data_IF_987151126474
#
_entry.id   IF_987151126474
#
_cell.length_a   1.000
_cell.length_b   1.000
_cell.length_c   1.000
_cell.angle_alpha   90.00
_cell.angle_beta   90.00
_cell.angle_gamma   90.00
#
_symmetry.space_group_name_H-M   'P 1'
#
loop_
_entity.id
_entity.type
_entity.pdbx_description
1 polymer ?
#
# COMPACT_ATOMS: atom_id res chain seq x y z
N UNK A 1 2.13 16.13 15.10
CA UNK A 1 1.91 15.54 13.96
C UNK A 1 3.28 16.00 13.01
N UNK A 2 3.76 14.92 12.78
CA UNK A 2 4.67 15.40 11.37
C UNK A 2 4.09 15.97 10.09
N UNK A 3 5.01 17.07 10.00
CA UNK A 3 3.68 17.66 8.79
C UNK A 3 4.03 16.74 7.51
N UNK A 4 3.09 16.06 6.98
CA UNK A 4 3.16 15.34 5.56
C UNK A 4 3.71 15.87 5.03
N UNK A 5 4.79 16.13 4.38
CA UNK A 5 5.29 16.71 3.29
C UNK A 5 4.76 16.72 1.89
N UNK A 6 3.92 15.65 2.30
CA UNK A 6 2.85 15.01 0.62
C UNK A 6 1.54 16.10 0.55
N UNK A 7 1.23 17.24 1.27
CA UNK A 7 0.48 17.77 1.41
C UNK A 7 0.50 19.18 0.30
N UNK A 8 2.06 19.18 0.30
CA UNK A 8 2.25 20.45 -0.98
C UNK A 8 1.94 20.84 -2.51
N UNK A 9 1.14 21.50 -2.54
CA UNK A 9 0.36 22.43 -3.28
C UNK A 9 1.46 23.76 -4.13
N UNK A 10 1.33 23.68 -5.63
CA UNK A 10 2.18 24.55 -6.50
C UNK A 10 1.14 24.99 -7.42
N UNK A 11 0.59 26.52 -7.20
CA UNK A 11 -0.18 27.13 -8.22
C UNK A 11 -1.62 26.38 -7.61
N UNK A 12 -2.05 26.03 -6.84
CA UNK A 12 -2.96 25.38 -6.75
C UNK A 12 -2.99 23.86 -6.35
N UNK A 13 -2.33 23.50 -7.33
CA UNK A 13 -2.45 22.06 -7.68
C UNK A 13 -1.51 21.48 -6.88
N UNK A 14 -1.65 20.00 -6.65
CA UNK A 14 -0.68 18.81 -6.06
C UNK A 14 0.00 18.39 -7.05
N UNK A 15 1.39 18.81 -6.42
CA UNK A 15 2.78 18.31 -7.01
C UNK A 15 2.43 16.62 -7.27
N UNK A 16 1.80 16.36 -6.66
CA UNK A 16 1.91 14.47 -6.22
C UNK A 16 0.56 13.66 -6.76
N UNK A 17 0.63 13.15 -7.56
CA UNK A 17 -0.41 12.45 -8.34
C UNK A 17 -0.23 10.80 -6.92
N UNK A 18 -1.90 10.12 -6.67
CA UNK A 18 -1.27 8.98 -5.83
C UNK A 18 -1.05 7.85 -6.57
N UNK A 19 -0.57 6.90 -5.53
CA UNK A 19 0.03 5.53 -5.62
C UNK A 19 -0.50 5.01 -5.02
N UNK A 20 -0.82 3.77 -5.77
CA UNK A 20 -1.04 2.30 -5.24
C UNK A 20 -0.02 1.40 -4.37
N UNK A 21 0.18 1.32 -2.73
CA UNK A 21 1.22 0.84 -2.14
C UNK A 21 0.24 -0.91 -2.24
N UNK A 22 1.23 -1.60 -2.16
CA UNK A 22 0.64 -2.86 -2.17
C UNK A 22 1.76 -3.78 -1.18
N UNK A 23 1.11 -4.08 0.70
CA UNK A 23 1.59 -4.36 1.28
C UNK A 23 1.39 -6.10 1.22
N UNK A 24 2.49 -7.14 1.77
CA UNK A 24 2.75 -8.24 1.38
C UNK A 24 3.66 -8.70 2.66
N UNK A 25 3.24 -9.73 3.15
CA UNK A 25 4.12 -10.45 4.12
C UNK A 25 3.93 -11.40 4.62
N UNK A 26 4.52 -12.66 4.65
CA UNK A 26 4.53 -14.24 4.92
C UNK A 26 3.64 -13.85 6.54
N UNK A 27 2.74 -15.12 6.58
CA UNK A 27 2.13 -15.15 7.81
C UNK A 27 2.49 -14.87 8.89
N UNK A 28 2.08 -13.86 9.84
CA UNK A 28 2.31 -13.58 11.29
C UNK A 28 3.33 -12.64 11.15
N UNK A 29 3.94 -11.97 10.09
CA UNK A 29 4.91 -10.99 10.47
C UNK A 29 4.20 -9.44 10.24
N UNK A 30 2.95 -9.41 11.10
CA UNK A 30 2.51 -7.81 11.93
C UNK A 30 1.83 -7.09 10.30
N UNK A 31 1.86 -7.46 9.59
CA UNK A 31 1.31 -6.55 8.17
C UNK A 31 0.26 -5.41 8.25
N UNK A 32 -1.00 -6.44 8.50
CA UNK A 32 -2.25 -5.44 8.99
C UNK A 32 -2.28 -4.75 10.15
N UNK A 33 -1.02 -4.60 11.17
CA UNK A 33 -1.27 -3.62 12.08
C UNK A 33 -0.01 -2.72 11.55
N UNK A 34 0.87 -3.17 10.99
CA UNK A 34 1.75 -1.66 10.55
C UNK A 34 0.61 -0.69 9.19
N UNK A 35 -0.12 -1.44 8.48
CA UNK A 35 -1.00 -1.07 7.63
C UNK A 35 -1.79 0.27 8.20
N UNK A 36 -1.94 -0.63 9.49
CA UNK A 36 -3.35 0.78 9.69
C UNK A 36 -3.19 1.94 10.92
N UNK A 37 -1.60 1.48 11.35
CA UNK A 37 -0.96 2.57 12.30
C UNK A 37 -0.37 3.52 11.03
N UNK A 38 0.00 3.04 10.14
CA UNK A 38 0.70 4.39 8.95
C UNK A 38 -0.51 4.78 9.05
N UNK A 39 -1.98 4.01 8.57
CA UNK A 39 -2.71 4.88 8.04
C UNK A 39 -3.24 5.82 9.03
N UNK A 40 -3.08 5.99 9.89
CA UNK A 40 -3.39 6.77 11.58
C UNK A 40 -2.55 8.13 10.91
N UNK A 41 -1.24 7.91 10.69
CA UNK A 41 -0.59 9.34 10.94
C UNK A 41 -0.32 10.72 9.63
N UNK A 42 -1.45 9.91 8.37
CA UNK A 42 -1.34 11.01 7.53
C UNK A 42 -2.78 11.14 6.94
N UNK A 43 -3.49 12.22 6.96
CA UNK A 43 -5.11 11.61 5.85
C UNK A 43 -4.74 11.88 4.78
N UNK A 44 -3.61 11.07 3.69
CA UNK A 44 -3.09 11.34 2.49
C UNK A 44 -3.30 9.61 2.41
N UNK A 45 -3.50 8.85 3.16
CA UNK A 45 -3.37 7.45 3.05
C UNK A 45 -4.39 6.55 3.57
N UNK A 46 -5.36 6.60 2.26
CA UNK A 46 -6.50 5.42 2.62
C UNK A 46 -6.18 4.01 2.60
N UNK A 47 -6.21 3.36 3.62
CA UNK A 47 -6.26 2.16 3.81
C UNK A 47 -7.39 1.26 3.46
N UNK A 48 -7.26 0.74 2.41
CA UNK A 48 -8.25 0.16 1.88
C UNK A 48 -8.46 -1.52 2.36
N UNK A 49 -10.26 -1.97 2.86
CA UNK A 49 -10.32 -2.70 3.54
C UNK A 49 -10.58 -3.69 2.73
N UNK A 50 -10.37 -4.91 2.75
CA UNK A 50 -10.47 -5.83 2.06
C UNK A 50 -11.82 -6.60 1.94
N UNK A 51 -12.46 -7.13 1.11
CA UNK A 51 -13.58 -8.37 1.27
C UNK A 51 -13.15 -9.85 1.48
N UNK A 52 -14.05 -10.56 2.56
CA UNK A 52 -13.64 -11.82 2.90
C UNK A 52 -15.05 -12.59 2.55
N UNK A 53 -14.83 -13.61 2.56
CA UNK A 53 -15.61 -14.95 2.86
C UNK A 53 -15.39 -15.71 4.19
N UNK A 54 -14.26 -15.66 4.91
CA UNK A 54 -13.56 -15.75 6.89
C UNK A 54 -15.34 -15.49 7.30
N UNK A 55 -15.28 -16.24 8.46
CA UNK A 55 -16.18 -15.36 9.60
C UNK A 55 -15.40 -14.68 10.29
N UNK A 56 -15.67 -13.49 10.91
CA UNK A 56 -15.15 -12.41 11.60
C UNK A 56 -14.78 -13.48 13.12
N UNK A 57 -13.48 -13.09 13.42
CA UNK A 57 -12.83 -13.51 14.83
C UNK A 57 -13.52 -12.58 15.38
N UNK A 58 -13.25 -13.09 17.14
CA UNK A 58 -13.96 -12.02 18.17
C UNK A 58 -12.60 -10.96 18.38
N UNK A 59 -13.84 -9.79 17.97
CA UNK A 59 -13.04 -8.17 17.90
C UNK A 59 -12.88 -8.18 16.70
N UNK A 60 -12.73 -8.39 15.74
CA UNK A 60 -12.83 -7.97 14.49
C UNK A 60 -14.40 -7.12 13.98
N UNK A 61 -14.39 -6.24 13.30
CA UNK A 61 -15.49 -5.58 13.36
C UNK A 61 -16.32 -5.36 11.46
N UNK A 62 -17.11 -5.65 10.89
CA UNK A 62 -17.46 -5.52 9.92
C UNK A 62 -17.40 -4.13 9.45
N UNK A 63 -16.81 -4.11 7.94
CA UNK A 63 -16.06 -2.46 7.36
C UNK A 63 -15.00 -1.97 7.80
N UNK A 64 -14.63 -2.13 9.30
CA UNK A 64 -12.94 -1.78 9.63
C UNK A 64 -11.75 -2.90 9.39
N UNK A 65 -12.60 -3.79 9.66
CA UNK A 65 -11.37 -5.22 9.74
C UNK A 65 -11.45 -5.67 8.21
N UNK A 66 -12.48 -5.89 7.86
CA UNK A 66 -12.70 -6.74 6.40
C UNK A 66 -14.45 -6.18 5.91
N UNK A 67 -14.61 -6.39 4.96
CA UNK A 67 -15.97 -6.67 4.38
C UNK A 67 -16.34 -7.88 4.67
N UNK A 68 -17.12 -8.67 5.45
CA UNK A 68 -17.58 -10.10 5.85
C UNK A 68 -18.54 -10.18 4.87
N UNK A 69 -18.49 -10.74 3.78
CA UNK A 69 -19.76 -11.40 2.50
C UNK A 69 -19.80 -12.78 2.74
N UNK A 70 -20.78 -13.51 2.44
CA UNK A 70 -21.16 -14.77 2.05
C UNK A 70 -20.15 -15.14 1.04
N UNK A 71 -20.11 -16.25 0.73
CA UNK A 71 -18.85 -17.06 -0.45
C UNK A 71 -19.85 -16.65 -1.94
N UNK A 72 -21.08 -17.34 -1.83
CA UNK A 72 -22.20 -16.56 -3.15
C UNK A 72 -22.05 -15.23 -3.39
N UNK A 73 -21.71 -13.99 -2.57
CA UNK A 73 -22.12 -13.03 -2.84
C UNK A 73 -20.87 -12.45 -3.93
N UNK A 74 -19.75 -13.05 -2.57
CA UNK A 74 -18.31 -12.66 -3.00
C UNK A 74 -18.14 -13.00 -4.55
N UNK A 75 -18.75 -14.69 -5.39
CA UNK A 75 -18.61 -14.81 -6.32
C UNK A 75 -19.23 -13.68 -7.68
N UNK A 76 -20.28 -13.49 -7.02
CA UNK A 76 -21.17 -12.56 -7.78
C UNK A 76 -20.51 -11.09 -7.82
N UNK A 77 -20.14 -10.54 -7.12
CA UNK A 77 -19.00 -9.32 -6.63
C UNK A 77 -17.88 -9.69 -8.18
N UNK A 78 -17.28 -10.69 -7.48
CA UNK A 78 -15.91 -11.21 -8.60
C UNK A 78 -16.31 -11.29 -10.28
N UNK A 79 -17.55 -11.90 -10.50
CA UNK A 79 -18.21 -12.02 -12.18
C UNK A 79 -18.77 -10.66 -11.95
N UNK A 80 -19.00 -9.45 -11.35
CA UNK A 80 -19.41 -8.32 -11.90
C UNK A 80 -17.96 -7.20 -12.41
N UNK A 81 -16.75 -8.03 -11.55
CA UNK A 81 -15.16 -7.26 -12.41
C UNK A 81 -15.10 -6.23 -10.90
N UNK A 82 -15.94 -6.34 -10.00
CA UNK A 82 -15.47 -5.17 -8.83
C UNK A 82 -13.98 -5.57 -8.21
N UNK A 83 -13.35 -6.86 -8.08
CA UNK A 83 -12.53 -6.75 -7.54
C UNK A 83 -10.73 -5.94 -8.29
N UNK A 84 -9.93 -5.79 -7.88
CA UNK A 84 -8.73 -5.50 -8.56
C UNK A 84 -8.01 -6.71 -8.71
N UNK A 85 -7.94 -7.31 -7.68
CA UNK A 85 -7.02 -9.07 -7.37
C UNK A 85 -8.36 -9.38 -6.31
N UNK A 86 -8.26 -10.92 -6.74
CA UNK A 86 -8.97 -11.78 -5.88
C UNK A 86 -7.99 -13.23 -5.50
N UNK A 87 -8.03 -13.39 -4.44
CA UNK A 87 -7.52 -14.96 -4.24
C UNK A 87 -7.89 -15.86 -3.49
N UNK A 88 -7.81 -16.88 -3.28
CA UNK A 88 -8.10 -17.89 -1.99
C UNK A 88 -7.18 -18.15 -1.77
N UNK A 89 -7.39 -17.89 -0.32
CA UNK A 89 -5.95 -18.10 1.09
C UNK A 89 -6.27 -18.92 2.40
N UNK A 90 -6.16 -20.34 2.28
CA UNK A 90 -6.92 -20.92 3.64
C UNK A 90 -7.76 -21.13 3.33
N UNK A 91 -8.72 -21.71 2.51
CA UNK A 91 -9.94 -22.39 2.04
C UNK A 91 -10.72 -20.68 1.88
N UNK A 92 -10.48 -19.70 1.85
CA UNK A 92 -11.65 -18.47 2.17
C UNK A 92 -10.99 -17.28 0.72
N UNK A 93 -12.20 -16.65 0.53
CA UNK A 93 -11.91 -15.73 -0.42
C UNK A 93 -11.37 -14.22 0.09
N UNK A 94 -10.55 -13.76 -0.67
CA UNK A 94 -10.10 -12.73 -0.73
C UNK A 94 -10.30 -11.73 -1.32
N UNK A 95 -10.69 -10.17 -1.53
CA UNK A 95 -10.46 -9.04 -2.94
C UNK A 95 -10.41 -7.91 -2.62
N UNK A 96 -9.82 -7.23 -3.08
CA UNK A 96 -9.70 -5.93 -3.10
C UNK A 96 -10.44 -4.95 -4.31
N UNK A 97 -11.48 -4.25 -3.77
CA UNK A 97 -12.27 -3.56 -4.34
C UNK A 97 -11.41 -2.55 -5.71
N UNK A 98 -11.82 -2.71 -6.65
CA UNK A 98 -11.06 -1.33 -7.72
C UNK A 98 -12.16 -0.12 -7.44
N UNK A 99 -12.95 0.27 -6.89
CA UNK A 99 -13.74 1.01 -6.81
C UNK A 99 -13.59 2.04 -5.84
N UNK A 100 -13.39 1.13 -4.85
CA UNK A 100 -12.66 2.12 -3.89
C UNK A 100 -11.16 2.70 -4.00
N UNK A 101 -10.23 2.01 -4.98
CA UNK A 101 -9.20 2.43 -5.20
C UNK A 101 -9.26 3.59 -6.10
N UNK A 102 -10.14 3.95 -7.32
CA UNK A 102 -10.41 4.51 -8.08
C UNK A 102 -11.06 5.99 -7.00
N UNK A 103 -12.31 5.87 -6.42
CA UNK A 103 -12.86 6.93 -5.65
C UNK A 103 -11.64 7.49 -4.48
N UNK A 104 -10.59 6.38 -3.70
CA UNK A 104 -9.31 7.46 -3.33
C UNK A 104 -8.54 8.22 -4.24
N UNK A 105 -8.24 7.45 -5.19
CA UNK A 105 -7.57 8.39 -6.00
C UNK A 105 -8.11 9.62 -6.64
N UNK A 106 -8.93 9.77 -6.91
CA UNK A 106 -10.01 10.79 -7.16
C UNK A 106 -10.05 11.46 -6.12
N UNK A 107 -10.06 11.18 -4.77
CA UNK A 107 -10.13 12.23 -3.84
C UNK A 107 -8.14 12.74 -3.16
N UNK A 108 -7.72 12.17 -4.48
CA UNK A 108 -6.17 13.02 -4.52
C UNK A 108 -5.18 11.85 -3.24
N UNK A 109 -6.29 10.86 -3.02
CA UNK A 109 -5.32 10.17 -1.49
C UNK A 109 -4.50 8.89 -2.37
N UNK A 110 -3.63 9.03 -1.47
CA UNK A 110 -2.63 7.19 -1.89
C UNK A 110 -3.53 6.10 -1.23
N UNK A 111 -3.48 5.15 -1.90
CA UNK A 111 -4.23 3.50 -1.68
C UNK A 111 -3.11 3.21 -0.90
N UNK A 112 -3.16 2.46 0.38
CA UNK A 112 -2.16 1.10 1.30
C UNK A 112 -3.50 -0.26 0.75
N UNK A 113 -3.29 -1.40 0.33
CA UNK A 113 -3.63 -2.65 0.58
C UNK A 113 -2.83 -3.06 1.03
N UNK A 114 -3.19 -4.30 2.07
CA UNK A 114 -2.38 -5.32 2.35
C UNK A 114 -2.81 -6.91 2.21
N UNK A 115 -2.06 -7.30 1.40
CA UNK A 115 -2.45 -8.24 0.54
C UNK A 115 -1.77 -9.69 0.51
N UNK A 116 -2.02 -10.87 0.28
CA UNK A 116 -1.29 -11.70 0.43
C UNK A 116 -0.69 -12.27 -1.09
N UNK A 117 0.73 -12.67 -0.91
CA UNK A 117 1.74 -12.56 -2.39
C UNK A 117 0.56 -13.12 -3.72
N UNK A 118 -0.28 -14.05 -3.32
CA UNK A 118 -0.81 -14.03 -5.22
C UNK A 118 -1.87 -12.77 -5.43
N UNK A 119 -2.51 -12.06 -4.15
CA UNK A 119 -2.76 -11.00 -4.90
C UNK A 119 -1.60 -9.83 -5.59
N UNK A 120 -1.16 -9.89 -4.67
CA UNK A 120 0.23 -8.62 -5.82
C UNK A 120 0.76 -9.07 -6.42
N UNK A 121 1.19 -10.69 -6.85
CA UNK A 121 1.05 -11.02 -8.23
C UNK A 121 0.16 -10.42 -8.90
N UNK A 122 -1.00 -10.60 -8.65
CA UNK A 122 -2.23 -10.77 -9.92
C UNK A 122 -1.82 -8.75 -10.23
N UNK A 123 -2.12 -7.88 -9.12
CA UNK A 123 -1.65 -6.46 -9.25
C UNK A 123 -0.73 -6.06 -10.05
N UNK A 124 0.56 -6.89 -9.88
CA UNK A 124 1.81 -6.78 -10.43
C UNK A 124 1.50 -6.99 -11.99
N UNK A 125 0.74 -7.64 -12.58
CA UNK A 125 0.51 -8.37 -13.99
C UNK A 125 -0.53 -7.21 -14.42
N UNK A 126 -1.84 -6.87 -13.88
CA UNK A 126 -2.59 -5.73 -14.30
C UNK A 126 -1.81 -4.32 -14.53
N UNK A 127 -0.29 -4.25 -14.59
CA UNK A 127 0.50 -2.50 -14.85
C UNK A 127 -0.17 -1.96 -14.41
N UNK A 128 -0.91 -1.75 -12.99
CA UNK A 128 -1.81 -0.44 -12.34
C UNK A 128 -0.78 0.39 -12.28
N UNK A 129 0.57 0.07 -11.93
CA UNK A 129 1.67 1.49 -11.34
C UNK A 129 2.01 1.46 -10.10
N UNK A 130 1.44 -0.02 -9.46
CA UNK A 130 1.81 0.26 -8.48
C UNK A 130 2.44 0.26 -7.29
N UNK A 131 3.21 0.25 -6.24
CA UNK A 131 4.89 0.22 -5.54
C UNK A 131 4.49 -1.19 -4.18
N UNK A 132 5.40 -1.95 -4.59
CA UNK A 132 5.52 -3.10 -3.77
C UNK A 132 6.24 -3.55 -2.54
N UNK A 133 6.01 -3.46 -1.40
CA UNK A 133 6.40 -3.47 -0.19
C UNK A 133 6.38 -4.41 0.88
N UNK A 134 7.39 -5.94 0.97
CA UNK A 134 7.41 -6.96 1.44
C UNK A 134 8.01 -6.77 2.99
N UNK A 135 6.85 -7.34 4.09
CA UNK A 135 7.48 -6.94 5.01
C UNK A 135 8.15 -8.90 6.14
N UNK A 136 9.26 -8.80 5.91
CA UNK A 136 9.93 -9.65 6.28
C UNK A 136 9.96 -9.04 8.02
N UNK A 137 9.57 -11.06 8.94
CA UNK A 137 10.29 -10.67 9.96
C UNK A 137 11.67 -11.14 10.23
N UNK A 138 11.91 -10.88 11.75
CA UNK A 138 13.27 -10.83 11.96
C UNK A 138 13.92 -11.94 12.03
N UNK A 139 13.52 -13.31 12.02
CA UNK A 139 14.11 -14.25 12.14
C UNK A 139 12.72 -15.46 12.33
N UNK A 140 13.14 -16.50 11.42
CA UNK A 140 12.45 -17.85 11.58
C UNK A 140 11.66 -18.00 12.99
N UNK A 141 12.75 -18.03 13.73
CA UNK A 141 12.12 -18.10 15.49
C UNK A 141 11.05 -17.20 15.87
N UNK A 142 11.09 -16.01 15.46
CA UNK A 142 10.55 -14.98 16.31
C UNK A 142 9.09 -14.97 15.05
N UNK A 143 9.17 -15.33 13.85
CA UNK A 143 7.76 -16.09 13.09
C UNK A 143 7.06 -17.25 14.00
N UNK A 144 7.25 -18.49 14.00
CA UNK A 144 7.16 -19.70 14.76
C UNK A 144 6.39 -18.62 16.42
N UNK A 145 7.11 -18.14 16.95
CA UNK A 145 6.57 -17.75 18.22
C UNK A 145 5.15 -16.76 18.13
N UNK A 146 5.50 -16.20 16.95
CA UNK A 146 3.81 -15.27 16.41
C UNK A 146 2.96 -15.83 15.70
N UNK A 147 3.30 -16.91 15.73
CA UNK A 147 2.57 -17.94 15.04
C UNK A 147 1.26 -18.84 15.99
N UNK A 148 2.57 -19.79 16.86
CA UNK A 148 2.40 -19.71 18.41
C UNK A 148 1.60 -19.13 19.60
N UNK A 149 1.47 -17.97 19.48
CA UNK A 149 1.04 -16.66 20.26
C UNK A 149 -0.68 -16.73 19.28
N UNK A 150 -0.62 -16.07 18.40
CA UNK A 150 -2.08 -16.13 17.99
C UNK A 150 -3.08 -17.94 18.45
N UNK A 151 -2.20 -18.71 18.70
CA UNK A 151 -2.97 -19.63 19.36
C UNK A 151 -4.48 -20.32 18.96
N UNK A 152 -4.91 -21.38 17.85
CA UNK A 152 -5.49 -22.22 18.01
C UNK A 152 -5.60 -23.27 17.12
N UNK A 153 -4.04 -23.29 16.19
CA UNK A 153 -3.65 -24.18 15.55
C UNK A 153 -3.80 -25.99 16.01
N UNK A 154 -3.97 -27.16 16.11
CA UNK A 154 -2.87 -28.13 16.05
C UNK A 154 -1.50 -28.17 15.54
N UNK A 155 -0.76 -29.33 15.99
CA UNK A 155 0.73 -28.77 16.05
C UNK A 155 0.77 -29.43 14.37
N UNK A 156 -0.40 -29.91 13.84
CA UNK A 156 -0.18 -30.44 12.41
C UNK A 156 -0.55 -28.99 11.71
N UNK A 157 -1.31 -28.32 11.84
CA UNK A 157 -1.17 -27.38 11.40
C UNK A 157 0.03 -25.86 11.35
N UNK A 158 0.12 -25.88 12.35
CA UNK A 158 1.75 -25.04 12.77
C UNK A 158 2.69 -25.50 11.91
N UNK A 159 2.64 -26.95 11.60
CA UNK A 159 3.67 -27.39 10.66
C UNK A 159 3.14 -27.11 9.39
N UNK A 160 2.08 -27.36 9.07
CA UNK A 160 1.49 -26.58 7.48
C UNK A 160 1.94 -25.41 7.21
N UNK A 161 1.31 -24.53 8.20
CA UNK A 161 2.06 -22.75 7.99
C UNK A 161 3.50 -22.71 7.93
N UNK A 162 4.45 -23.59 8.24
CA UNK A 162 5.89 -23.28 8.85
C UNK A 162 6.17 -23.30 7.81
N UNK A 163 5.87 -24.74 6.95
CA UNK A 163 6.20 -25.35 5.38
C UNK A 163 5.59 -23.89 4.89
N UNK A 164 4.58 -23.59 4.50
CA UNK A 164 4.31 -22.66 3.40
C UNK A 164 4.43 -21.19 3.61
N UNK A 165 5.23 -20.90 5.23
CA UNK A 165 6.11 -19.84 5.25
C UNK A 165 7.49 -19.64 4.59
N UNK A 166 7.98 -20.68 4.71
CA UNK A 166 9.31 -21.34 3.73
C UNK A 166 9.23 -20.79 2.45
N UNK A 167 8.14 -21.12 1.44
CA UNK A 167 7.73 -20.89 0.58
C UNK A 167 7.23 -19.13 0.13
N UNK A 168 6.68 -18.60 1.14
CA UNK A 168 6.12 -17.47 1.17
C UNK A 168 7.68 -15.94 1.37
N UNK A 169 8.34 -16.39 2.12
CA UNK A 169 9.67 -15.55 2.29
C UNK A 169 10.64 -15.70 0.97
N UNK A 170 10.55 -16.40 0.22
CA UNK A 170 11.36 -16.70 -1.16
C UNK A 170 10.43 -15.37 -2.46
N UNK A 171 9.11 -15.27 -2.04
CA UNK A 171 8.86 -14.47 -2.98
C UNK A 171 9.29 -12.57 -3.07
N UNK A 172 10.34 -12.62 -1.69
CA UNK A 172 10.81 -11.15 -1.43
C UNK A 172 11.46 -10.71 -2.97
N UNK A 173 12.08 -11.41 -3.79
CA UNK A 173 12.67 -10.81 -5.21
C UNK A 173 10.96 -10.27 -6.29
N UNK A 174 9.79 -10.34 -5.77
CA UNK A 174 8.93 -10.22 -6.79
C UNK A 174 9.00 -8.73 -6.21
N UNK A 175 9.29 -8.33 -4.74
CA UNK A 175 9.22 -6.80 -4.59
C UNK A 175 9.76 -5.40 -4.55
N UNK A 176 9.59 -4.28 -4.85
CA UNK A 176 10.33 -3.33 -4.69
C UNK A 176 11.02 -2.32 -4.18
N UNK A 177 10.85 -2.59 -2.63
CA UNK A 177 11.08 -2.53 -0.92
C UNK A 177 11.04 -4.11 -0.21
N UNK A 178 11.74 -4.34 0.61
CA UNK A 178 11.75 -5.15 1.95
C UNK A 178 11.96 -4.34 3.24
N UNK A 179 10.63 -4.41 4.15
CA UNK A 179 10.97 -4.09 5.60
C UNK A 179 11.46 -5.08 6.14
N UNK A 180 12.67 -5.02 7.69
CA UNK A 180 12.13 -5.81 8.12
C UNK A 180 11.36 -5.53 9.69
N UNK A 181 10.46 -6.52 10.15
CA UNK A 181 10.14 -5.92 11.01
C UNK A 181 10.53 -6.36 12.63
N UNK A 182 11.78 -5.60 12.82
CA UNK A 182 12.51 -6.29 14.05
C UNK A 182 11.74 -4.95 15.28
N UNK A 183 11.73 -3.87 14.75
CA UNK A 183 10.81 -3.12 15.91
C UNK A 183 9.48 -2.40 15.34
N UNK A 184 8.44 -2.47 15.74
CA UNK A 184 7.34 -2.12 15.01
C UNK A 184 7.39 -0.25 15.09
N UNK A 185 8.12 -0.03 15.80
CA UNK A 185 7.63 1.95 15.59
C UNK A 185 9.12 2.14 14.11
N UNK A 186 9.96 1.54 14.55
CA UNK A 186 11.07 1.74 13.12
C UNK A 186 10.58 0.97 12.19
N UNK A 187 9.56 0.45 12.08
CA UNK A 187 9.22 -0.65 10.60
C UNK A 187 7.66 0.28 10.15
N UNK A 188 7.15 1.25 11.03
CA UNK A 188 6.49 2.59 10.83
C UNK A 188 6.92 3.15 9.76
N UNK A 189 8.05 3.83 10.27
CA UNK A 189 8.78 5.28 10.10
C UNK A 189 9.87 4.49 8.72
N UNK A 190 10.13 3.82 8.75
CA UNK A 190 10.20 3.26 7.08
C UNK A 190 9.55 3.02 6.31
N UNK A 191 8.50 2.38 6.98
CA UNK A 191 6.95 2.43 5.62
C UNK A 191 6.77 3.46 5.12
N UNK A 192 6.88 4.95 6.17
CA UNK A 192 6.63 6.11 5.71
C UNK A 192 7.40 7.01 4.91
N UNK A 193 9.03 6.39 5.12
CA UNK A 193 10.00 7.36 4.59
C UNK A 193 10.14 6.42 3.05
N UNK A 194 9.21 4.98 2.81
CA UNK A 194 9.40 4.57 1.58
C UNK A 194 8.37 5.63 0.81
N UNK A 195 6.77 5.59 1.40
CA UNK A 195 5.44 5.99 0.39
C UNK A 195 5.80 7.79 0.48
N UNK A 196 6.67 8.52 1.45
CA UNK A 196 7.30 9.82 1.45
C UNK A 196 8.26 9.98 0.03
N UNK A 197 9.23 9.46 0.04
CA UNK A 197 10.09 8.78 -1.41
C UNK A 197 9.79 8.49 -2.81
N UNK A 198 8.79 7.53 -2.95
CA UNK A 198 8.61 7.73 -3.79
C UNK A 198 7.02 8.77 -4.67
N UNK A 199 6.93 9.79 -3.70
CA UNK A 199 6.49 10.76 -4.76
C UNK A 199 7.38 11.63 -4.75
N UNK A 200 8.42 11.54 -4.34
CA UNK A 200 9.69 12.45 -4.98
C UNK A 200 10.26 12.02 -6.01
N UNK A 201 10.01 10.67 -7.07
CA UNK A 201 10.83 10.07 -7.58
C UNK A 201 10.36 11.34 -8.83
N UNK A 202 11.62 11.49 -9.75
CA UNK A 202 11.82 12.38 -10.86
C UNK A 202 10.65 11.97 -11.82
N UNK A 203 10.95 11.08 -12.38
CA UNK A 203 9.45 10.70 -12.84
C UNK A 203 7.81 10.57 -12.73
N UNK A 204 7.99 10.54 -11.48
CA UNK A 204 6.63 10.76 -11.21
C UNK A 204 6.31 12.61 -10.70
N UNK A 205 7.20 13.25 -10.97
CA UNK A 205 7.09 14.45 -10.95
C UNK A 205 6.63 15.11 -12.13
N UNK A 206 7.73 14.60 -13.45
CA UNK A 206 8.11 14.95 -13.96
C UNK A 206 7.11 15.71 -15.09
N UNK A 207 5.51 15.02 -14.97
CA UNK A 207 4.96 15.46 -15.81
C UNK A 207 4.36 16.64 -14.99
N UNK A 208 4.38 17.00 -13.54
CA UNK A 208 4.20 18.38 -13.37
C UNK A 208 5.04 19.26 -13.56
N UNK A 209 5.96 19.14 -13.64
CA UNK A 209 7.04 19.91 -14.11
C UNK A 209 7.28 20.18 -15.40
N UNK A 210 6.82 19.84 -16.30
CA UNK A 210 6.69 19.72 -18.00
C UNK A 210 5.49 20.82 -18.46
N UNK A 211 4.40 20.87 -17.60
CA UNK A 211 3.21 21.21 -18.00
C UNK A 211 2.42 22.37 -16.74
N UNK A 212 3.27 22.28 -16.14
CA UNK A 212 2.77 23.13 -15.01
C UNK A 212 3.80 24.38 -14.25
N UNK A 213 5.11 23.28 -14.14
CA UNK A 213 6.46 24.47 -13.20
C UNK A 213 6.83 25.26 -14.29
N UNK A 214 7.36 24.30 -15.63
CA UNK A 214 8.35 25.22 -16.55
C UNK A 214 7.70 26.23 -17.18
N UNK A 215 6.19 26.19 -17.86
CA UNK A 215 5.72 27.41 -18.55
C UNK A 215 5.63 28.56 -18.09
N UNK A 216 4.92 28.16 -16.26
CA UNK A 216 5.07 29.52 -15.30
C UNK A 216 6.35 30.44 -15.27
N UNK A 217 7.44 29.18 -14.90
CA UNK A 217 8.50 29.80 -14.36
C UNK A 217 9.41 30.54 -15.62
N UNK A 218 9.51 29.94 -17.11
CA UNK A 218 9.54 30.48 -18.31
C UNK A 218 8.77 31.91 -18.51
N UNK A 219 7.45 32.22 -18.25
CA UNK A 219 6.24 33.69 -18.17
C UNK A 219 7.23 34.56 -17.10
N UNK A 220 7.23 34.06 -16.21
CA UNK A 220 7.70 34.99 -14.74
C UNK A 220 8.81 35.76 -15.22
N UNK A 221 9.53 35.78 -16.44
CA UNK A 221 10.60 36.69 -16.78
C UNK A 221 10.48 37.42 -17.95
N UNK A 222 10.27 38.85 -18.57
CA UNK A 222 10.02 39.59 -19.47
C UNK A 222 10.62 40.87 -18.66
N UNK A 223 11.23 40.63 -17.49
CA UNK A 223 11.32 42.33 -16.74
C UNK A 223 13.03 42.31 -16.29
N UNK A 224 14.05 41.26 -16.53
CA UNK A 224 15.27 41.44 -16.59
C UNK A 224 16.43 41.41 -17.80
N UNK A 225 15.91 41.45 -18.72
CA UNK A 225 16.04 41.89 -20.39
C UNK A 225 15.63 43.32 -20.61
N UNK A 226 14.86 44.22 -19.70
CA UNK A 226 14.54 45.36 -20.29
C UNK A 226 15.44 46.54 -19.01
N UNK A 227 16.74 46.33 -18.37
CA UNK A 227 17.41 47.22 -17.55
C UNK A 227 19.05 47.42 -18.08
N UNK A 228 19.29 47.05 -19.36
CA UNK A 228 20.86 46.93 -19.44
C UNK A 228 21.21 48.23 -20.39
N UNK A 229 19.79 49.10 -21.04
CA UNK A 229 20.07 49.69 -22.53
C UNK A 229 20.04 50.92 -22.04
N UNK A 230 19.42 51.37 -21.01
CA UNK A 230 19.60 53.02 -20.74
C UNK A 230 20.29 53.82 -19.82
N UNK A 231 21.82 53.64 -20.90
CA UNK A 231 22.91 54.54 -20.41
C UNK A 231 23.71 55.05 -22.00
N UNK A 232 23.11 56.09 -22.47
CA UNK A 232 24.04 57.26 -23.30
C UNK A 232 23.00 58.08 -23.41
#
# INVERSE_FOLDING_TARGET
>A
MLSDGLNQTIYGKSVFKPILFVVSAPSGAGKTSLCKEIAKRTDRIHYSVSYTTRSPRPGEVDGIDYYFVSRQHFLEMKESNLFIESAEVYGNLYGTSRKTIQDSFHAGKDVLVDIDIQGAELIRKDNFGSVSIYILPPSRQILEERLTKRGQDSSETLKKRLDKVRQEVHAFNLYDYLIFNVDFGQAIDDLHAIILSEHHRRNRMENFVKTDFLPRFEQENPLLTKSADNRL
#
